data_IF_790974567178
#
_entry.id   IF_790974567178
#
_cell.length_a   1.000
_cell.length_b   1.000
_cell.length_c   1.000
_cell.angle_alpha   90.00
_cell.angle_beta   90.00
_cell.angle_gamma   90.00
#
_symmetry.space_group_name_H-M   'P 1'
#
loop_
_entity.id
_entity.type
_entity.pdbx_description
1 polymer ?
#
# COMPACT_ATOMS: atom_id res chain seq x y z
N UNK A 1 4.61 13.17 -0.11
CA UNK A 1 4.13 11.81 -1.00
C UNK A 1 3.43 12.20 -1.40
N UNK A 2 3.26 11.46 -2.22
CA UNK A 2 1.69 11.34 -2.92
C UNK A 2 0.57 10.59 -1.94
N UNK A 3 -0.38 10.55 -1.56
CA UNK A 3 -1.48 9.76 -1.38
C UNK A 3 -2.34 9.33 -2.42
N UNK A 4 -2.24 7.83 -2.40
CA UNK A 4 -2.44 7.33 -4.10
C UNK A 4 -4.53 7.19 -3.60
N UNK A 5 -5.21 6.15 -2.51
CA UNK A 5 -6.19 6.60 -2.62
C UNK A 5 -6.73 6.69 -0.69
N UNK A 6 -7.81 7.34 -0.54
CA UNK A 6 -7.91 7.36 1.15
C UNK A 6 -9.34 6.65 1.54
N UNK A 7 -9.16 6.11 2.74
CA UNK A 7 -10.05 4.70 3.23
C UNK A 7 -10.70 5.49 4.40
N UNK A 8 -12.00 4.54 4.62
CA UNK A 8 -12.44 5.41 6.08
C UNK A 8 -11.42 5.22 7.19
N UNK A 9 -10.73 4.16 7.58
CA UNK A 9 -10.08 3.70 8.62
C UNK A 9 -8.08 4.17 8.38
N UNK A 10 -7.68 4.44 7.05
CA UNK A 10 -6.34 4.57 6.91
C UNK A 10 -6.33 4.96 5.29
N UNK A 11 -5.09 5.41 4.56
CA UNK A 11 -4.75 5.49 3.10
C UNK A 11 -3.25 5.67 3.11
N UNK A 12 -3.98 5.15 1.71
CA UNK A 12 -2.36 4.31 0.56
C UNK A 12 -1.32 5.26 0.27
N UNK A 13 -0.35 5.44 0.54
CA UNK A 13 0.74 5.47 -0.46
C UNK A 13 1.90 5.21 -0.53
N UNK A 14 2.62 5.54 -1.83
CA UNK A 14 3.90 4.28 -2.79
C UNK A 14 4.99 5.77 -2.30
N UNK A 15 5.70 5.43 -1.40
CA UNK A 15 7.20 6.23 -1.21
C UNK A 15 8.06 6.30 -2.34
N UNK A 16 8.39 8.20 -2.94
CA UNK A 16 9.66 7.65 -3.51
C UNK A 16 11.06 7.21 -3.32
N UNK A 17 11.39 6.88 -3.93
CA UNK A 17 13.18 5.81 -3.91
C UNK A 17 13.04 5.17 -2.56
N UNK A 18 12.00 4.12 -2.96
CA UNK A 18 11.81 2.79 -2.07
C UNK A 18 12.30 1.65 -2.25
N UNK A 19 13.40 0.57 -1.79
CA UNK A 19 14.04 -0.23 -1.81
C UNK A 19 12.91 -1.37 -2.16
N UNK A 20 13.13 -2.54 -3.53
CA UNK A 20 12.07 -3.43 -4.02
C UNK A 20 11.82 -4.17 -2.92
N UNK A 21 11.06 -5.18 -2.64
CA UNK A 21 9.84 -5.63 -3.78
C UNK A 21 9.13 -4.36 -3.98
N UNK A 22 8.17 -3.95 -4.82
CA UNK A 22 7.73 -3.04 -5.45
C UNK A 22 6.22 -3.43 -3.69
N UNK A 23 5.93 -2.36 -3.59
CA UNK A 23 5.08 -2.22 -2.48
C UNK A 23 4.43 -0.61 -1.64
N UNK A 24 3.32 -0.80 -1.06
CA UNK A 24 2.81 0.41 -0.79
C UNK A 24 2.71 0.25 0.57
N UNK A 25 2.34 1.57 1.00
CA UNK A 25 1.82 1.89 2.51
C UNK A 25 0.48 2.29 2.68
N UNK A 26 0.05 1.57 3.79
CA UNK A 26 -1.33 1.57 4.01
C UNK A 26 -1.33 2.37 5.39
N UNK A 27 -1.30 3.43 5.83
CA UNK A 27 -1.21 3.93 7.01
C UNK A 27 -2.73 4.62 7.75
N UNK A 28 -2.64 3.36 9.02
CA UNK A 28 -3.96 3.44 9.73
C UNK A 28 -4.43 4.55 10.46
N UNK A 29 -5.67 5.02 10.91
CA UNK A 29 -5.64 6.39 11.52
C UNK A 29 -5.32 6.42 13.00
N UNK A 30 -4.90 5.08 13.45
CA UNK A 30 -4.41 4.93 14.68
C UNK A 30 -3.02 4.71 14.84
N UNK A 31 -2.40 4.97 13.76
CA UNK A 31 -0.71 5.26 13.66
C UNK A 31 0.02 4.10 13.23
N UNK A 32 -0.72 3.50 12.99
CA UNK A 32 0.12 1.98 12.75
C UNK A 32 -0.30 1.88 10.98
N UNK A 33 0.75 1.57 10.46
CA UNK A 33 1.40 1.22 9.31
C UNK A 33 1.74 0.01 8.80
N UNK A 34 1.16 -0.09 7.55
CA UNK A 34 0.90 -1.82 7.27
C UNK A 34 2.12 -1.74 5.80
N UNK A 35 2.98 -2.21 5.56
CA UNK A 35 3.40 -2.23 4.13
C UNK A 35 3.09 -3.83 3.18
N UNK A 36 2.49 -3.39 2.25
CA UNK A 36 2.09 -4.66 1.38
C UNK A 36 2.44 -4.88 0.14
N UNK A 37 3.07 -5.94 -0.62
CA UNK A 37 3.69 -5.91 -2.00
C UNK A 37 2.11 -5.95 -2.94
N UNK A 38 3.01 -5.56 -4.03
CA UNK A 38 1.95 -5.35 -4.87
C UNK A 38 1.26 -6.65 -5.50
N UNK A 39 2.97 -7.32 -5.68
CA UNK A 39 2.79 -8.68 -6.68
C UNK A 39 1.55 -9.51 -5.74
N UNK A 40 1.58 -9.66 -4.64
CA UNK A 40 0.73 -10.56 -4.22
C UNK A 40 0.17 -10.30 -2.96
N UNK A 41 0.19 -8.83 -2.48
CA UNK A 41 -0.65 -8.31 -1.65
C UNK A 41 -0.93 -8.88 -0.17
N UNK A 42 0.42 -9.51 -0.15
CA UNK A 42 1.00 -9.71 1.58
C UNK A 42 1.42 -8.91 1.94
N UNK A 43 1.04 -8.49 3.50
CA UNK A 43 1.40 -7.84 4.75
C UNK A 43 2.77 -8.20 5.34
N UNK A 44 4.20 -7.45 4.73
CA UNK A 44 5.05 -7.93 5.19
C UNK A 44 5.75 -7.08 6.09
N UNK A 45 5.48 -5.99 6.85
CA UNK A 45 5.61 -5.21 7.52
C UNK A 45 4.26 -4.60 8.74
N UNK A 46 4.51 -4.53 9.94
CA UNK A 46 3.47 -3.80 10.56
C UNK A 46 2.54 -4.85 11.18
N UNK A 47 2.15 -4.49 12.50
CA UNK A 47 1.05 -5.02 13.47
C UNK A 47 -0.12 -4.71 12.91
N UNK A 48 -0.72 -5.47 11.42
CA UNK A 48 -1.75 -4.65 11.10
C UNK A 48 -2.89 -6.64 10.45
N UNK A 49 -3.74 -6.67 10.61
CA UNK A 49 -4.85 -7.79 10.42
C UNK A 49 -5.05 -7.94 8.95
N UNK A 50 -5.42 -8.93 8.10
CA UNK A 50 -5.95 -8.30 6.73
C UNK A 50 -7.20 -7.96 7.12
N UNK A 51 -8.17 -8.34 7.72
CA UNK A 51 -9.16 -7.77 8.16
C UNK A 51 -9.45 -6.29 8.84
N UNK A 52 -8.34 -5.80 8.96
CA UNK A 52 -8.09 -4.64 9.21
C UNK A 52 -8.54 -3.37 7.92
N UNK A 53 -7.77 -3.90 6.64
CA UNK A 53 -7.31 -3.02 5.78
C UNK A 53 -8.04 -4.39 4.17
N UNK A 54 -9.26 -5.06 4.38
CA UNK A 54 -9.81 -5.53 3.64
C UNK A 54 -9.77 -4.66 2.33
N UNK A 55 -10.89 -3.45 2.65
CA UNK A 55 -10.90 -2.71 1.16
C UNK A 55 -10.23 -2.40 0.87
N UNK A 56 -8.89 -1.98 2.12
CA UNK A 56 -7.48 -1.94 0.76
C UNK A 56 -7.23 -3.09 0.14
N UNK A 57 -7.42 -4.18 0.31
CA UNK A 57 -6.44 -5.44 -0.09
C UNK A 57 -7.57 -5.69 -1.52
N UNK A 58 -8.91 -4.91 -1.62
CA UNK A 58 -9.99 -5.40 -2.56
C UNK A 58 -9.64 -4.30 -3.31
N UNK A 59 -9.23 -3.33 -2.99
CA UNK A 59 -9.21 -2.04 -3.92
C UNK A 59 -7.74 -2.38 -4.53
N UNK A 60 -6.71 -2.45 -4.13
CA UNK A 60 -5.23 -2.97 -4.77
C UNK A 60 -5.48 -3.79 -5.36
N UNK A 61 -6.17 -5.09 -5.46
CA UNK A 61 -6.42 -6.26 -6.15
C UNK A 61 -6.87 -5.92 -7.45
N UNK A 62 -7.73 -4.48 -7.82
CA UNK A 62 -8.20 -4.36 -9.03
C UNK A 62 -7.47 -3.31 -9.47
N UNK A 63 -6.18 -2.60 -8.73
CA UNK A 63 -5.53 -1.75 -9.54
C UNK A 63 -4.04 -1.95 -9.36
N UNK A 64 -3.54 -3.38 -9.46
CA UNK A 64 -2.26 -3.84 -9.40
C UNK A 64 -1.71 -3.24 -9.83
N UNK A 65 -1.63 -3.42 -11.30
CA UNK A 65 -1.24 -2.98 -12.61
C UNK A 65 -1.19 -1.22 -12.61
N UNK A 66 -1.90 -0.80 -12.24
CA UNK A 66 -1.75 0.66 -11.46
C UNK A 66 -0.72 0.82 -10.48
N UNK A 67 -0.98 0.29 -9.61
CA UNK A 67 -0.07 0.12 -8.41
C UNK A 67 2.04 0.37 -8.71
N UNK A 68 1.53 -0.73 -9.27
CA UNK A 68 3.36 -1.39 -9.94
C UNK A 68 3.50 -0.56 -10.78
N UNK A 69 2.89 0.74 -11.74
CA UNK A 69 3.86 1.20 -12.63
C UNK A 69 4.12 2.59 -11.62
N UNK A 70 3.35 3.01 -10.53
CA UNK A 70 3.34 4.30 -9.90
C UNK A 70 4.79 3.91 -8.82
N UNK A 71 4.68 2.62 -8.54
CA UNK A 71 6.23 2.79 -7.43
C UNK A 71 7.03 2.65 -8.77
N UNK A 72 7.35 1.91 -10.07
CA UNK A 72 8.10 2.14 -10.72
C UNK A 72 8.65 3.65 -11.15
N UNK A 73 7.87 4.18 -11.30
CA UNK A 73 7.75 5.62 -11.80
C UNK A 73 8.69 6.70 -10.68
N UNK A 74 8.05 6.18 -9.46
CA UNK A 74 8.77 6.74 -7.93
C UNK A 74 9.93 6.53 -7.75
N UNK A 75 10.34 5.07 -8.15
CA UNK A 75 12.13 5.08 -8.34
C UNK A 75 12.90 5.68 -9.22
N UNK A 76 12.88 6.21 -10.03
CA UNK A 76 13.66 6.46 -11.43
C UNK A 76 14.08 7.97 -10.87
#
# INVERSE_FOLDING_TARGET
MPVIERFAQCRVRINAKDHPPPHFHALLNDGREAWVTIADLKIVHGKVAVREIADVLDWAEANQAMLAATFEELQR
#
